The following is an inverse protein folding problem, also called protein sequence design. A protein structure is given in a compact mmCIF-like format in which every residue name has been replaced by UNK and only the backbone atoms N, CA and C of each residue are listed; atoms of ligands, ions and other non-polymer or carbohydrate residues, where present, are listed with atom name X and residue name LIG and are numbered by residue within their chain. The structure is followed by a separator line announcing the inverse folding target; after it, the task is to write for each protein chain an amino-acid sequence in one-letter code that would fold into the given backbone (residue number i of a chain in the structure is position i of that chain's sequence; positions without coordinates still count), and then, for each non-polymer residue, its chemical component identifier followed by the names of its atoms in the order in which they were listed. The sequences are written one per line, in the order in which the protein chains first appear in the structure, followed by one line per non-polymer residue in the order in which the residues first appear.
data_IF_464043811337
#
_entry.id   IF_464043811337
#
_cell.length_a   1.000
_cell.length_b   1.000
_cell.length_c   1.000
_cell.angle_alpha   90.00
_cell.angle_beta   90.00
_cell.angle_gamma   90.00
#
_symmetry.space_group_name_H-M   'P 1'
#
loop_
_entity.id
_entity.type
_entity.pdbx_description
1 polymer ?
#
# COMPACT_ATOMS: atom_id res chain seq x y z
N UNK A 1 -3.54 -16.82 7.59
CA UNK A 1 -3.56 -15.34 6.71
C UNK A 1 -2.66 -15.07 5.71
N UNK A 2 -2.74 -14.23 5.03
CA UNK A 2 -1.42 -14.41 4.18
C UNK A 2 -1.13 -12.64 4.38
N UNK A 3 0.39 -12.47 3.72
CA UNK A 3 0.78 -11.71 2.66
C UNK A 3 1.16 -11.60 1.49
N UNK A 4 0.62 -11.34 0.39
CA UNK A 4 0.47 -11.40 -1.01
C UNK A 4 1.86 -10.39 -1.53
N UNK A 5 3.05 -10.69 -1.97
CA UNK A 5 3.78 -9.90 -2.72
C UNK A 5 3.92 -10.00 -4.58
N UNK A 6 4.06 -9.35 -5.11
CA UNK A 6 3.88 -9.50 -6.60
C UNK A 6 5.01 -8.79 -7.08
N UNK A 7 5.47 -9.84 -7.91
CA UNK A 7 6.85 -9.55 -9.11
C UNK A 7 7.05 -10.03 -10.02
N UNK A 8 7.74 -9.78 -11.05
CA UNK A 8 7.82 -10.21 -12.20
C UNK A 8 8.79 -11.25 -12.58
N UNK A 9 9.48 -11.71 -13.39
CA UNK A 9 10.41 -12.49 -13.56
C UNK A 9 12.13 -11.97 -13.72
N UNK A 10 11.84 -10.41 -14.04
CA UNK A 10 13.39 -9.76 -13.88
C UNK A 10 12.76 -8.86 -12.56
N UNK A 11 12.84 -8.82 -11.32
CA UNK A 11 12.19 -7.67 -10.58
C UNK A 11 13.44 -6.80 -10.75
N UNK A 12 12.94 -5.34 -10.38
CA UNK A 12 14.04 -4.45 -10.71
C UNK A 12 13.92 -3.52 -9.19
N UNK A 13 13.24 -4.14 -8.72
CA UNK A 13 13.72 -3.79 -7.06
C UNK A 13 13.09 -4.81 -5.97
N UNK A 14 14.05 -4.93 -4.54
CA UNK A 14 13.33 -5.87 -3.70
C UNK A 14 12.31 -4.96 -2.61
N UNK A 15 11.80 -3.93 -2.53
CA UNK A 15 11.14 -2.96 -1.80
C UNK A 15 10.64 -3.45 -1.67
N UNK A 16 9.39 -4.44 -2.80
CA UNK A 16 8.18 -4.99 -2.18
C UNK A 16 8.51 -6.10 -1.16
N UNK A 17 9.05 -6.49 -1.57
CA UNK A 17 9.42 -7.99 -0.80
C UNK A 17 9.70 -7.71 0.34
N UNK A 18 10.67 -6.59 0.45
CA UNK A 18 11.19 -6.34 2.08
C UNK A 18 10.15 -5.88 2.91
N UNK A 19 9.07 -4.62 2.47
CA UNK A 19 7.86 -4.84 3.17
C UNK A 19 6.77 -5.70 3.29
N UNK A 20 6.84 -6.49 2.37
CA UNK A 20 6.00 -7.79 2.41
C UNK A 20 6.54 -8.78 3.98
N UNK A 21 7.66 -8.61 3.70
CA UNK A 21 8.38 -9.67 4.86
C UNK A 21 8.28 -9.10 6.35
N UNK A 22 8.36 -7.48 6.44
CA UNK A 22 8.34 -6.98 7.29
C UNK A 22 6.91 -7.14 8.20
N UNK A 23 5.83 -6.65 7.37
CA UNK A 23 4.82 -7.54 7.66
C UNK A 23 4.02 -8.71 8.06
N UNK A 24 4.72 -9.40 7.33
CA UNK A 24 4.48 -11.14 7.89
C UNK A 24 5.42 -11.26 8.90
N UNK A 25 6.73 -10.57 9.08
CA UNK A 25 7.52 -10.71 10.62
C UNK A 25 6.91 -10.43 11.39
N UNK A 26 5.48 -9.25 11.03
CA UNK A 26 5.12 -8.38 12.08
C UNK A 26 3.44 -9.39 12.90
N UNK A 27 3.32 -10.24 11.96
CA UNK A 27 2.03 -11.00 12.06
C UNK A 27 1.96 -11.92 12.67
N UNK A 28 3.20 -12.78 12.11
CA UNK A 28 3.70 -14.50 12.05
C UNK A 28 2.68 -14.67 10.92
N UNK A 29 1.92 -14.55 10.07
CA UNK A 29 1.21 -14.55 8.84
C UNK A 29 2.30 -15.21 7.90
N UNK A 30 2.06 -16.44 6.95
CA UNK A 30 2.27 -16.39 5.72
C UNK A 30 3.12 -15.59 4.90
N UNK A 31 4.00 -15.46 4.28
CA UNK A 31 4.13 -15.05 2.84
C UNK A 31 4.21 -15.36 1.69
N UNK A 32 3.70 -14.92 0.71
CA UNK A 32 3.25 -15.55 -0.71
C UNK A 32 4.04 -15.15 -1.55
N UNK A 33 5.06 -15.28 -1.72
CA UNK A 33 5.63 -15.01 -2.98
C UNK A 33 5.18 -15.24 -4.81
N UNK A 34 4.39 -14.05 -4.97
CA UNK A 34 3.72 -14.26 -6.15
C UNK A 34 4.90 -13.76 -7.78
N UNK A 35 5.45 -14.73 -7.92
CA UNK A 35 6.14 -14.31 -9.36
C UNK A 35 4.96 -14.56 -10.72
N UNK A 36 4.81 -13.14 -11.68
CA UNK A 36 3.77 -13.49 -12.40
C UNK A 36 4.69 -12.80 -13.70
N UNK A 37 4.56 -14.29 -14.81
CA UNK A 37 4.99 -13.63 -16.04
C UNK A 37 3.74 -13.30 -17.26
N UNK A 38 3.76 -12.28 -17.25
CA UNK A 38 3.05 -11.16 -18.20
C UNK A 38 3.30 -12.01 -19.99
N UNK A 39 1.96 -12.71 -19.68
CA UNK A 39 2.00 -13.25 -21.61
C UNK A 39 0.24 -13.46 -22.03
N UNK A 40 0.49 -13.92 -23.28
CA UNK A 40 -0.79 -14.22 -23.42
C UNK A 40 -1.25 -15.64 -22.70
N UNK A 41 -2.02 -15.74 -22.13
CA UNK A 41 -2.97 -17.04 -21.37
C UNK A 41 -3.19 -17.96 -22.97
N UNK A 42 -3.10 -18.83 -22.92
CA UNK A 42 -3.07 -19.93 -23.80
C UNK A 42 -4.52 -19.89 -24.45
N UNK A 43 -3.91 -19.41 -25.59
CA UNK A 43 -5.10 -19.04 -26.55
C UNK A 43 -4.28 -19.95 -27.54
N UNK A 44 -5.31 -21.54 -27.82
CA UNK A 44 -5.03 -22.58 -28.62
C UNK A 44 -5.21 -22.08 -30.18
N UNK A 45 -5.15 -21.15 -30.86
CA UNK A 45 -5.21 -20.39 -31.88
C UNK A 45 -4.29 -20.34 -32.38
N UNK A 46 -3.17 -19.80 -31.92
CA UNK A 46 -1.64 -19.68 -32.45
C UNK A 46 -0.68 -20.63 -32.46
N UNK A 47 -0.43 -21.74 -33.13
CA UNK A 47 0.51 -23.03 -32.74
C UNK A 47 1.58 -22.39 -33.99
N UNK A 48 2.44 -21.75 -33.28
CA UNK A 48 4.02 -20.95 -33.51
C UNK A 48 4.20 -22.50 -34.26
N UNK A 49 4.84 -22.34 -35.77
CA UNK A 49 5.18 -23.36 -36.28
C UNK A 49 6.62 -23.39 -35.73
N UNK A 50 7.52 -22.34 -35.46
CA UNK A 50 9.05 -21.92 -35.22
C UNK A 50 9.50 -22.81 -33.66
N UNK A 51 8.40 -22.99 -32.80
CA UNK A 51 8.72 -23.63 -31.41
C UNK A 51 9.65 -22.16 -30.44
N UNK A 52 9.19 -20.85 -31.22
CA UNK A 52 9.98 -19.54 -30.32
C UNK A 52 9.00 -19.34 -29.17
N UNK A 53 7.69 -19.87 -29.15
CA UNK A 53 6.53 -19.73 -28.69
C UNK A 53 7.25 -20.25 -27.26
N UNK A 54 7.43 -21.85 -27.77
CA UNK A 54 7.98 -22.99 -26.41
C UNK A 54 9.14 -22.68 -25.94
N UNK A 55 10.82 -21.96 -26.42
CA UNK A 55 11.72 -22.03 -25.63
C UNK A 55 11.55 -20.32 -24.90
N UNK A 56 10.89 -19.30 -25.31
CA UNK A 56 10.63 -18.32 -25.07
C UNK A 56 9.63 -18.46 -23.56
N UNK A 57 8.42 -19.27 -23.87
CA UNK A 57 8.06 -19.80 -22.40
C UNK A 57 8.81 -20.06 -21.43
N UNK A 58 9.86 -21.14 -21.84
CA UNK A 58 10.58 -21.84 -20.69
C UNK A 58 11.66 -21.01 -20.11
N UNK A 59 12.40 -20.16 -21.03
CA UNK A 59 13.17 -19.01 -20.44
C UNK A 59 12.40 -18.08 -19.60
N UNK A 60 10.92 -17.76 -19.72
CA UNK A 60 10.62 -17.07 -18.21
C UNK A 60 10.25 -17.55 -17.41
N UNK A 61 9.61 -19.00 -17.54
CA UNK A 61 9.58 -20.06 -16.05
C UNK A 61 10.97 -20.15 -15.87
N UNK A 62 11.87 -20.45 -16.18
CA UNK A 62 13.25 -20.31 -15.61
C UNK A 62 13.68 -19.25 -14.89
N UNK A 63 13.52 -17.69 -15.50
CA UNK A 63 13.87 -16.53 -14.82
C UNK A 63 12.92 -16.48 -13.74
N UNK A 64 11.94 -17.03 -13.57
CA UNK A 64 10.69 -16.80 -12.86
C UNK A 64 11.07 -17.88 -11.57
N UNK A 65 11.68 -18.85 -11.59
CA UNK A 65 11.77 -19.85 -10.40
C UNK A 65 13.35 -19.48 -9.88
N UNK A 66 14.47 -18.51 -11.04
CA UNK A 66 15.84 -18.22 -10.37
C UNK A 66 15.29 -16.63 -9.42
N UNK A 67 13.97 -16.00 -9.81
CA UNK A 67 13.78 -14.82 -9.41
C UNK A 67 12.95 -15.09 -7.80
N UNK A 68 12.78 -16.13 -7.54
CA UNK A 68 11.89 -17.11 -6.72
C UNK A 68 12.86 -17.18 -5.58
N UNK A 69 14.01 -18.07 -6.27
CA UNK A 69 15.34 -18.43 -5.31
C UNK A 69 15.81 -17.01 -5.11
N UNK A 70 16.31 -16.08 -6.01
CA UNK A 70 16.97 -15.15 -5.15
C UNK A 70 15.89 -13.94 -4.02
N UNK A 71 14.41 -14.00 -4.59
CA UNK A 71 13.67 -13.27 -3.37
C UNK A 71 13.66 -14.10 -1.88
N UNK A 72 13.75 -15.79 -1.95
CA UNK A 72 13.87 -16.65 -0.78
C UNK A 72 15.01 -16.55 0.06
N UNK A 73 16.59 -16.43 -0.66
CA UNK A 73 17.41 -15.62 0.11
C UNK A 73 18.08 -14.68 0.28
N UNK A 74 17.07 -13.45 0.44
CA UNK A 74 16.72 -12.29 0.71
C UNK A 74 15.87 -12.39 2.05
N UNK A 75 15.40 -14.16 2.55
CA UNK A 75 14.12 -13.50 3.61
C UNK A 75 15.08 -14.61 4.65
N UNK A 76 14.51 -13.77 5.51
CA UNK A 76 15.04 -14.97 7.03
C UNK A 76 13.95 -16.58 7.17
N UNK A 77 15.07 -17.27 7.21
CA UNK A 77 14.75 -18.73 7.33
C UNK A 77 14.13 -19.30 8.54
N UNK A 78 13.29 -18.58 9.27
CA UNK A 78 11.86 -18.91 9.83
C UNK A 78 10.43 -18.34 9.38
N UNK A 79 10.90 -17.37 8.10
CA UNK A 79 9.59 -17.12 7.71
C UNK A 79 8.34 -18.12 7.47
N UNK A 80 7.51 -18.41 7.22
CA UNK A 80 6.78 -19.42 6.56
C UNK A 80 6.31 -18.76 5.15
N UNK A 81 6.82 -19.19 3.95
CA UNK A 81 6.72 -18.85 2.46
C UNK A 81 6.09 -19.76 1.49
N UNK A 82 5.33 -19.52 1.26
CA UNK A 82 5.08 -20.54 -0.40
C UNK A 82 4.90 -19.63 -1.33
N UNK A 83 5.48 -20.14 -2.58
CA UNK A 83 6.33 -19.40 -3.68
C UNK A 83 5.06 -19.98 -4.93
N UNK A 84 4.61 -19.05 -5.68
CA UNK A 84 3.44 -18.97 -6.71
C UNK A 84 4.34 -18.73 -8.07
N UNK A 85 3.96 -19.53 -9.50
CA UNK A 85 4.82 -18.84 -10.50
C UNK A 85 3.11 -18.49 -11.47
N UNK A 86 2.71 -17.59 -12.13
CA UNK A 86 1.52 -17.22 -12.34
C UNK A 86 1.65 -17.02 -13.95
N UNK A 87 1.29 -17.02 -14.94
CA UNK A 87 1.38 -16.64 -16.61
C UNK A 87 -0.19 -16.04 -17.03
N UNK A 88 -0.02 -14.71 -17.30
CA UNK A 88 -1.34 -14.39 -17.92
C UNK A 88 -1.13 -13.01 -18.21
N UNK A 89 -2.37 -12.33 -18.83
CA UNK A 89 -2.65 -10.93 -19.17
C UNK A 89 -2.47 -9.64 -18.74
N UNK A 90 -3.10 -9.95 -17.73
CA UNK A 90 -3.11 -8.93 -16.31
C UNK A 90 -2.56 -8.98 -14.87
N UNK A 91 -1.33 -8.88 -14.96
CA UNK A 91 -0.72 -9.06 -13.41
C UNK A 91 -1.92 -8.37 -12.33
N UNK A 92 -2.45 -7.30 -12.37
CA UNK A 92 -3.32 -6.93 -11.38
C UNK A 92 -4.30 -7.79 -11.15
N UNK A 93 -4.96 -8.62 -11.96
CA UNK A 93 -6.27 -9.47 -11.79
C UNK A 93 -5.96 -10.54 -11.41
N UNK A 94 -4.46 -11.16 -11.75
CA UNK A 94 -3.71 -12.53 -10.78
C UNK A 94 -3.47 -12.11 -9.24
N UNK A 95 -2.87 -10.97 -9.14
CA UNK A 95 -2.76 -10.62 -8.07
C UNK A 95 -3.83 -10.91 -6.80
N UNK A 96 -5.42 -9.76 -7.85
CA UNK A 96 -6.30 -9.88 -7.24
C UNK A 96 -6.92 -11.14 -6.80
N UNK A 97 -6.69 -12.43 -7.65
CA UNK A 97 -7.21 -13.44 -7.12
C UNK A 97 -6.37 -14.19 -6.43
N UNK A 98 -5.23 -14.18 -6.63
CA UNK A 98 -4.14 -15.15 -5.92
C UNK A 98 -4.47 -14.76 -4.28
N UNK A 99 -4.71 -13.17 -4.30
CA UNK A 99 -4.79 -12.84 -2.52
C UNK A 99 -6.18 -13.38 -2.07
N UNK A 100 -7.57 -13.37 -3.03
CA UNK A 100 -9.25 -13.72 -2.04
C UNK A 100 -8.87 -15.01 -2.29
N UNK A 101 -7.86 -15.81 -3.13
CA UNK A 101 -7.97 -17.53 -3.02
C UNK A 101 -6.99 -17.14 -1.57
N UNK A 102 -6.58 -16.92 -1.22
CA UNK A 102 -5.33 -17.39 -0.09
C UNK A 102 -5.91 -16.26 1.08
N UNK A 103 -6.63 -15.89 1.03
CA UNK A 103 -7.21 -14.55 2.45
C UNK A 103 -6.56 -13.63 2.70
N UNK A 104 -5.71 -13.18 1.42
CA UNK A 104 -4.67 -12.06 1.89
C UNK A 104 -5.27 -11.10 2.77
N UNK A 105 -4.52 -10.76 3.49
CA UNK A 105 -4.90 -9.60 4.53
C UNK A 105 -3.86 -8.22 3.76
N UNK A 106 -2.99 -8.36 2.68
CA UNK A 106 -2.67 -7.36 1.79
C UNK A 106 -1.54 -8.04 0.51
N UNK A 107 -2.09 -7.00 -0.26
CA UNK A 107 -1.62 -7.29 -1.44
C UNK A 107 0.11 -6.52 -1.86
N UNK A 108 0.88 -6.70 -1.55
CA UNK A 108 1.92 -6.01 -1.62
C UNK A 108 3.02 -5.64 -2.86
N UNK A 109 2.94 -4.80 -3.33
CA UNK A 109 4.04 -4.19 -4.50
C UNK A 109 5.17 -3.05 -3.97
N UNK A 110 6.12 -3.15 -5.12
CA UNK A 110 7.29 -2.09 -4.61
C UNK A 110 6.69 -0.71 -5.76
N UNK A 111 7.75 -0.04 -5.61
CA UNK A 111 7.46 1.21 -6.82
C UNK A 111 7.73 1.22 -8.14
N UNK A 112 7.00 1.71 -8.77
CA UNK A 112 7.79 1.66 -10.35
C UNK A 112 8.90 2.06 -10.21
N UNK A 113 10.26 1.92 -11.28
CA UNK A 113 11.39 1.73 -11.48
C UNK A 113 11.38 3.49 -11.81
N UNK A 114 10.55 4.51 -12.29
CA UNK A 114 10.87 5.71 -13.30
C UNK A 114 11.38 6.56 -11.89
N UNK A 115 10.44 6.05 -10.56
CA UNK A 115 10.19 6.88 -9.84
C UNK A 115 11.41 7.43 -8.64
N UNK A 116 11.86 8.36 -8.31
CA UNK A 116 12.73 8.75 -7.30
C UNK A 116 13.20 7.83 -6.28
N UNK A 117 14.33 7.65 -5.98
CA UNK A 117 15.09 7.09 -4.83
C UNK A 117 14.08 7.50 -3.33
N UNK A 118 13.40 6.11 -2.16
CA UNK A 118 13.19 6.81 -1.18
C UNK A 118 11.38 7.49 -1.36
N UNK A 119 11.14 7.19 -2.31
CA UNK A 119 9.60 7.60 -2.92
C UNK A 119 8.76 6.39 -3.49
N UNK A 120 7.28 6.81 -3.40
CA UNK A 120 6.54 5.91 -4.31
C UNK A 120 6.71 6.44 -5.62
N UNK A 121 6.44 5.77 -6.33
CA UNK A 121 5.71 6.06 -7.92
C UNK A 121 4.82 4.48 -8.18
N UNK A 122 3.81 5.14 -8.98
CA UNK A 122 2.38 4.49 -9.33
C UNK A 122 3.09 3.37 -10.59
N UNK A 123 3.35 2.49 -10.66
CA UNK A 123 3.32 1.85 -12.14
C UNK A 123 2.38 0.88 -12.40
N UNK A 124 2.11 0.62 -14.11
CA UNK A 124 0.69 -0.09 -14.53
C UNK A 124 -0.03 -1.02 -13.49
N UNK A 125 0.72 -1.62 -12.86
CA UNK A 125 -0.04 -3.06 -11.74
C UNK A 125 -0.37 -2.35 -10.54
N UNK A 126 0.60 -1.56 -9.88
CA UNK A 126 0.15 -0.73 -8.45
C UNK A 126 -1.02 0.89 -9.06
N UNK A 127 -0.97 0.85 -10.50
CA UNK A 127 -2.01 2.56 -10.52
C UNK A 127 -3.30 1.25 -10.79
N UNK A 128 -3.68 0.22 -11.04
CA UNK A 128 -4.82 -0.57 -11.52
C UNK A 128 -5.26 -1.26 -10.10
N UNK A 129 -4.65 -1.65 -8.87
CA UNK A 129 -4.82 -2.13 -7.77
C UNK A 129 -5.07 -1.09 -6.69
N UNK A 130 -4.42 0.24 -6.79
CA UNK A 130 -5.27 1.08 -6.00
C UNK A 130 -6.37 1.51 -6.27
N UNK A 131 -6.56 1.52 -7.63
CA UNK A 131 -8.04 1.74 -7.94
C UNK A 131 -9.32 0.77 -8.40
N UNK A 132 -9.00 -0.66 -8.10
CA UNK A 132 -9.62 -1.45 -8.30
C UNK A 132 -9.55 -2.87 -7.42
N UNK A 133 -8.76 -2.69 -6.22
CA UNK A 133 -8.60 -4.04 -5.35
C UNK A 133 -9.63 -4.36 -4.64
N UNK A 134 -10.20 -5.06 -4.67
CA UNK A 134 -10.98 -5.30 -3.00
C UNK A 134 -10.14 -6.03 -1.73
N UNK A 135 -8.91 -6.12 -2.07
CA UNK A 135 -7.96 -6.07 -0.60
C UNK A 135 -6.83 -4.74 -0.50
N UNK A 136 -6.94 -4.62 0.52
CA UNK A 136 -5.66 -3.55 0.92
C UNK A 136 -4.57 -3.96 0.25
N UNK A 137 -3.66 -2.66 -0.19
CA UNK A 137 -2.57 -2.67 -1.22
C UNK A 137 -1.70 -1.76 -0.48
N UNK A 138 -0.52 -2.86 -0.20
CA UNK A 138 0.79 -2.05 0.34
C UNK A 138 2.02 -1.49 -0.49
N UNK A 139 2.45 -0.52 -0.56
CA UNK A 139 3.34 0.09 -1.55
C UNK A 139 4.84 0.06 -0.93
N UNK A 140 5.35 0.09 -0.93
CA UNK A 140 6.77 0.06 -0.20
C UNK A 140 7.88 1.90 -1.70
N UNK A 141 8.48 2.38 -0.61
CA UNK A 141 9.14 3.33 -1.49
C UNK A 141 10.18 2.73 -2.14
N UNK A 142 10.97 3.25 -3.19
CA UNK A 142 12.20 2.36 -4.41
C UNK A 142 13.15 2.49 -3.21
N UNK A 143 13.70 1.51 -3.54
CA UNK A 143 14.85 1.09 -2.53
C UNK A 143 14.88 0.85 -0.85
N UNK A 144 13.78 0.86 -0.94
CA UNK A 144 13.18 0.56 0.52
C UNK A 144 13.88 -0.72 1.17
N UNK A 145 14.19 -0.88 2.46
CA UNK A 145 15.02 -1.91 3.02
C UNK A 145 14.74 -1.34 4.60
N UNK A 146 13.85 -2.62 5.23
CA UNK A 146 13.47 -1.78 6.68
C UNK A 146 15.02 -1.64 7.21
N UNK A 147 15.18 -0.84 8.52
CA UNK A 147 15.83 -0.97 9.80
C UNK A 147 15.41 -1.00 10.37
N UNK A 148 14.17 -1.45 10.56
CA UNK A 148 13.15 -2.01 11.75
C UNK A 148 12.41 -3.47 11.30
N UNK A 149 12.59 -4.51 11.80
CA UNK A 149 12.00 -5.95 11.19
C UNK A 149 10.77 -6.03 11.04
N UNK A 150 9.81 -4.98 11.90
CA UNK A 150 8.58 -4.94 12.31
C UNK A 150 8.11 -3.76 11.81
N UNK A 151 6.42 -3.74 11.87
CA UNK A 151 5.96 -2.68 11.91
C UNK A 151 6.23 -2.34 13.42
N UNK A 152 5.83 -0.79 13.47
CA UNK A 152 6.08 -0.14 14.71
C UNK A 152 4.85 0.55 15.62
N UNK A 153 3.99 1.42 14.31
CA UNK A 153 3.04 1.90 14.06
C UNK A 153 2.21 2.09 12.86
N UNK A 154 1.09 2.43 13.43
CA UNK A 154 0.18 3.13 12.23
C UNK A 154 0.19 3.96 12.14
N UNK A 155 0.80 5.11 10.98
CA UNK A 155 0.12 6.61 10.85
C UNK A 155 -1.07 6.62 9.59
N UNK A 156 -2.30 6.89 9.97
CA UNK A 156 -3.52 7.16 9.48
C UNK A 156 -3.47 8.65 8.84
N UNK A 157 -3.51 8.73 7.96
CA UNK A 157 -3.82 10.03 7.12
C UNK A 157 -5.20 9.81 7.00
N UNK A 158 -5.72 11.04 7.61
CA UNK A 158 -7.12 11.19 8.15
C UNK A 158 -7.50 13.02 7.13
N UNK A 159 -8.73 12.83 6.66
CA UNK A 159 -8.94 14.05 6.26
C UNK A 159 -10.35 14.91 6.87
N UNK A 160 -10.59 16.37 6.99
CA UNK A 160 -11.88 16.52 7.13
C UNK A 160 -12.80 16.20 6.63
N UNK A 161 -13.87 15.35 7.47
CA UNK A 161 -15.25 15.13 5.82
C UNK A 161 -15.84 13.78 6.59
N UNK A 162 -17.16 13.54 6.66
CA UNK A 162 -17.98 12.36 6.91
C UNK A 162 -17.37 10.55 6.35
N UNK A 163 -16.72 11.06 5.59
CA UNK A 163 -15.78 9.18 5.17
C UNK A 163 -14.93 8.87 6.06
N UNK A 164 -14.22 9.83 6.14
CA UNK A 164 -13.28 9.19 7.27
C UNK A 164 -13.23 8.38 8.34
N UNK A 165 -14.76 8.48 8.91
CA UNK A 165 -15.13 7.53 10.42
C UNK A 165 -15.87 6.45 9.43
N UNK A 166 -16.25 5.98 8.19
CA UNK A 166 -16.38 4.49 8.11
C UNK A 166 -15.06 4.08 7.63
N UNK A 167 -13.41 4.37 7.56
CA UNK A 167 -12.31 4.09 7.60
C UNK A 167 -11.65 3.54 9.17
N UNK A 168 -12.68 4.43 10.16
CA UNK A 168 -12.11 3.67 11.25
C UNK A 168 -12.16 2.35 11.89
N UNK A 169 -13.02 1.38 11.07
CA UNK A 169 -12.94 -0.39 11.06
C UNK A 169 -12.26 -0.74 10.57
N UNK A 170 -11.98 -0.59 9.45
CA UNK A 170 -10.65 -0.72 8.98
C UNK A 170 -9.63 -0.43 9.12
N UNK A 171 -9.15 0.84 10.06
CA UNK A 171 -7.58 0.90 10.28
C UNK A 171 -7.61 0.30 11.77
N UNK A 172 -8.54 0.25 12.26
CA UNK A 172 -8.35 -0.51 13.45
C UNK A 172 -8.72 -1.90 13.34
N UNK A 173 -9.10 -2.93 12.28
CA UNK A 173 -9.06 -4.09 12.22
C UNK A 173 -7.62 -4.38 11.58
N UNK A 174 -6.46 -3.34 10.73
CA UNK A 174 -5.49 -3.04 10.21
C UNK A 174 -4.41 -3.04 11.89
N UNK A 175 -4.71 -2.43 12.24
CA UNK A 175 -3.92 -1.98 13.76
C UNK A 175 -3.92 -3.34 14.66
N UNK A 176 -4.96 -3.70 14.84
CA UNK A 176 -5.50 -4.98 15.80
C UNK A 176 -4.51 -6.14 14.93
N UNK A 177 -4.51 -6.19 13.57
CA UNK A 177 -3.93 -7.27 13.07
C UNK A 177 -2.40 -7.30 13.13
N UNK A 178 -1.54 -5.88 12.77
CA UNK A 178 -0.48 -5.51 13.25
C UNK A 178 0.16 -5.83 14.45
N UNK A 179 -0.89 -5.60 15.32
CA UNK A 179 -0.75 -5.49 17.05
C UNK A 179 0.21 -3.86 17.23
N UNK A 180 -0.18 -2.93 16.64
CA UNK A 180 0.47 -1.83 16.78
C UNK A 180 -0.39 -0.30 16.78
N UNK A 181 0.03 0.34 17.90
CA UNK A 181 -0.89 1.73 17.95
C UNK A 181 -0.60 2.73 16.72
N UNK A 182 -2.15 3.67 16.51
CA UNK A 182 -2.15 4.47 15.51
C UNK A 182 -1.65 5.58 15.87
N UNK A 183 -1.70 6.58 14.90
CA UNK A 183 -1.66 7.88 14.87
C UNK A 183 -2.09 8.75 14.16
N UNK A 184 -2.94 9.53 14.54
CA UNK A 184 -3.32 10.14 13.35
C UNK A 184 -3.82 11.40 13.17
N UNK A 185 -3.17 11.79 11.53
CA UNK A 185 -2.27 12.85 11.00
C UNK A 185 -3.32 13.61 9.86
N UNK A 186 -3.47 15.02 10.05
CA UNK A 186 -4.42 15.62 8.39
C UNK A 186 -3.06 15.87 7.79
N UNK A 187 -2.60 15.56 6.74
CA UNK A 187 -1.99 16.62 5.81
C UNK A 187 -2.86 17.57 5.21
N UNK A 188 -2.11 18.96 4.63
CA UNK A 188 -2.20 19.95 3.74
C UNK A 188 -1.36 20.54 3.11
N UNK A 189 -1.83 21.40 2.12
CA UNK A 189 -0.89 22.44 1.16
C UNK A 189 -1.40 23.27 1.37
N UNK A 190 -0.62 24.52 1.74
CA UNK A 190 -0.45 25.87 1.45
C UNK A 190 0.25 26.71 0.64
N UNK A 191 0.31 27.14 -0.49
CA UNK A 191 1.18 27.35 -1.43
C UNK A 191 1.12 29.27 -0.61
N UNK A 192 2.12 29.70 -0.66
CA UNK A 192 2.10 31.30 -0.71
C UNK A 192 1.83 31.83 -1.52
N UNK A 193 2.71 31.58 -2.68
CA UNK A 193 2.25 32.45 -3.78
C UNK A 193 0.67 32.01 -4.40
N UNK A 194 -0.11 31.35 -3.76
CA UNK A 194 -1.70 31.38 -4.52
C UNK A 194 -2.29 31.88 -3.41
N UNK A 195 -3.32 33.04 -3.81
CA UNK A 195 -4.12 33.30 -3.36
C UNK A 195 -5.03 32.17 -2.63
N UNK A 196 -5.61 31.49 -2.28
CA UNK A 196 -5.92 30.24 -1.99
C UNK A 196 -7.63 30.43 -1.13
N UNK A 197 -8.60 29.97 -0.73
CA UNK A 197 -9.33 29.99 -0.42
C UNK A 197 -9.10 29.91 1.43
N UNK A 198 -8.01 29.81 2.03
CA UNK A 198 -7.03 29.55 3.19
C UNK A 198 -6.30 31.51 3.46
N UNK A 199 -6.45 32.36 2.44
CA UNK A 199 -5.78 33.55 2.84
C UNK A 199 -6.37 34.26 3.79
N UNK A 200 -7.52 33.51 4.07
CA UNK A 200 -7.90 34.17 6.08
C UNK A 200 -7.73 33.66 6.47
N UNK A 201 -6.77 34.08 7.62
CA UNK A 201 -6.88 33.14 8.67
C UNK A 201 -8.02 32.43 9.62
N UNK A 202 -8.91 32.56 9.67
CA UNK A 202 -10.44 32.32 10.41
C UNK A 202 -10.95 31.22 9.85
N UNK A 203 -11.02 30.94 8.28
CA UNK A 203 -11.41 29.99 6.97
C UNK A 203 -10.20 28.96 7.64
N UNK A 204 -8.87 29.46 7.85
CA UNK A 204 -8.05 27.99 7.82
C UNK A 204 -7.92 27.28 9.75
N UNK A 205 -8.75 28.35 10.67
CA UNK A 205 -8.17 27.71 11.77
C UNK A 205 -10.17 26.88 11.80
N UNK A 206 -11.06 27.47 11.38
CA UNK A 206 -12.57 26.73 11.34
C UNK A 206 -11.98 25.27 10.80
N UNK A 207 -11.45 25.06 9.61
CA UNK A 207 -11.18 24.11 8.92
C UNK A 207 -9.64 22.82 9.68
N UNK A 208 -9.19 24.09 10.32
CA UNK A 208 -8.12 22.89 11.10
C UNK A 208 -8.87 22.46 12.80
N UNK A 209 -9.94 23.05 13.44
CA UNK A 209 -10.90 22.67 14.00
C UNK A 209 -11.53 21.23 13.43
N UNK A 210 -11.65 21.70 12.51
CA UNK A 210 -12.56 20.33 12.00
C UNK A 210 -11.60 19.10 11.60
N UNK A 211 -10.76 19.18 10.89
CA UNK A 211 -9.85 18.00 11.03
C UNK A 211 -9.33 17.86 12.35
N UNK A 212 -8.98 18.44 13.44
CA UNK A 212 -9.13 17.87 14.66
C UNK A 212 -10.30 17.30 15.45
N UNK A 213 -11.36 17.63 14.88
CA UNK A 213 -12.82 16.88 15.53
C UNK A 213 -12.60 15.45 14.98
N UNK A 214 -12.17 15.45 13.10
CA UNK A 214 -12.17 14.59 12.59
C UNK A 214 -11.72 13.15 13.17
N UNK A 215 -9.98 14.02 13.59
CA UNK A 215 -9.16 12.59 14.07
C UNK A 215 -9.44 12.49 15.51
N UNK A 216 -10.05 13.45 16.70
CA UNK A 216 -10.70 13.02 18.27
C UNK A 216 -11.68 12.08 17.60
N UNK A 217 -13.03 12.08 16.54
CA UNK A 217 -14.18 11.28 16.69
C UNK A 217 -13.01 9.89 15.64
N UNK A 218 -12.17 9.45 15.30
CA UNK A 218 -11.85 8.42 14.50
C UNK A 218 -10.97 8.27 15.71
N UNK A 219 -10.12 8.48 16.63
CA UNK A 219 -9.04 8.24 17.76
C UNK A 219 -10.51 7.34 18.88
N UNK A 220 -11.39 8.03 18.88
CA UNK A 220 -12.51 7.44 20.07
C UNK A 220 -13.06 5.94 19.07
N UNK A 221 -13.61 5.72 17.83
CA UNK A 221 -13.73 4.59 17.51
C UNK A 221 -12.67 3.72 17.37
N UNK A 222 -10.93 3.87 17.14
CA UNK A 222 -9.95 2.74 17.39
C UNK A 222 -9.52 2.87 18.65
N UNK A 223 -10.25 3.48 19.96
CA UNK A 223 -9.94 2.67 20.87
C UNK A 223 -10.96 1.97 21.76
N UNK A 224 -12.32 2.51 21.50
CA UNK A 224 -13.60 1.60 21.39
C UNK A 224 -12.78 0.23 20.71
N UNK A 225 -12.37 -0.43 19.66
CA UNK A 225 -11.88 -1.28 19.09
C UNK A 225 -9.97 -1.68 19.53
N UNK A 226 -10.00 -1.54 20.66
CA UNK A 226 -9.31 -2.40 21.41
C UNK A 226 -7.69 -1.01 21.10
N UNK A 227 -7.62 -0.30 20.34
CA UNK A 227 -6.42 -0.23 19.42
C UNK A 227 -5.99 1.60 20.29
N UNK A 228 -4.99 1.30 20.78
CA UNK A 228 -4.02 2.30 21.24
C UNK A 228 -4.44 3.38 20.17
N UNK A 229 -4.62 5.01 20.62
CA UNK A 229 -4.38 5.51 19.05
C UNK A 229 -4.49 7.26 19.39
N UNK A 230 -3.82 8.13 19.43
CA UNK A 230 -3.50 9.11 19.29
C UNK A 230 -3.05 10.37 18.41
N UNK A 231 -4.17 11.79 18.32
CA UNK A 231 -3.66 13.04 17.40
C UNK A 231 -2.32 13.18 17.38
N UNK A 232 -1.56 12.90 15.80
CA UNK A 232 -0.36 13.42 15.62
C UNK A 232 -0.71 15.24 15.07
N UNK A 233 -1.59 15.39 14.76
CA UNK A 233 -2.09 17.40 14.68
C UNK A 233 -2.26 17.60 12.72
N UNK A 234 -2.54 18.72 12.63
CA UNK A 234 -2.11 19.17 11.00
C UNK A 234 -1.31 19.22 10.85
N UNK A 235 -0.61 18.66 9.58
CA UNK A 235 0.92 19.44 9.22
C UNK A 235 0.51 19.91 8.33
N UNK A 236 1.02 21.04 7.65
CA UNK A 236 0.72 22.12 6.65
C UNK A 236 2.09 22.20 6.09
N UNK A 237 3.00 21.98 4.61
CA UNK A 237 3.29 21.98 4.04
C UNK A 237 3.20 23.28 2.74
N UNK A 238 4.22 23.90 1.97
CA UNK A 238 4.34 24.68 0.72
C UNK A 238 3.59 23.60 -0.78
N UNK A 239 4.26 22.05 -0.25
CA UNK A 239 3.85 21.24 -1.15
C UNK A 239 3.92 19.99 -0.29
N UNK A 240 3.31 19.17 -0.94
CA UNK A 240 2.66 17.24 -0.10
C UNK A 240 4.14 16.66 0.32
N UNK A 241 5.46 16.87 0.10
CA UNK A 241 6.27 16.57 0.67
C UNK A 241 7.04 17.11 1.52
N UNK A 242 6.78 18.50 1.29
CA UNK A 242 6.90 19.60 2.68
C UNK A 242 6.00 19.07 3.95
N UNK A 243 4.70 19.18 3.80
CA UNK A 243 3.56 18.65 4.60
C UNK A 243 3.66 17.18 4.95
N UNK A 244 4.32 16.24 4.49
CA UNK A 244 4.68 14.90 4.67
C UNK A 244 6.23 14.67 5.74
N UNK A 245 6.90 15.50 5.60
CA UNK A 245 8.31 15.84 5.88
C UNK A 245 8.45 16.49 7.01
N UNK A 246 7.07 16.99 7.61
CA UNK A 246 6.79 17.75 8.97
C UNK A 246 6.65 16.64 9.92
N UNK A 247 6.12 15.08 9.98
CA UNK A 247 6.02 14.28 10.88
C UNK A 247 7.32 13.80 11.04
N UNK A 248 7.23 13.64 12.38
CA UNK A 248 8.58 12.95 12.85
C UNK A 248 8.49 11.08 12.85
N UNK A 249 8.80 10.87 11.64
CA UNK A 249 9.28 9.34 10.82
C UNK A 249 10.08 8.44 11.67
N UNK A 250 9.68 7.55 12.45
CA UNK A 250 10.58 6.57 12.42
C UNK A 250 10.64 5.23 11.71
N UNK A 251 12.02 4.27 12.05
CA UNK A 251 11.45 3.04 11.82
C UNK A 251 10.34 2.31 11.93
N UNK A 252 9.89 1.76 11.14
CA UNK A 252 8.69 0.51 11.30
C UNK A 252 7.60 1.76 10.86
N UNK A 253 7.27 2.67 11.08
CA UNK A 253 6.45 3.22 10.37
C UNK A 253 5.17 3.16 9.18
N UNK A 254 4.12 2.74 9.22
CA UNK A 254 3.13 2.28 8.03
C UNK A 254 2.39 3.68 7.86
N UNK A 255 2.63 4.47 6.58
CA UNK A 255 1.08 5.33 6.47
C UNK A 255 0.08 4.58 5.82
N UNK A 256 -1.06 4.71 6.29
CA UNK A 256 -2.30 4.11 6.31
C UNK A 256 -3.62 5.39 5.00
N UNK A 257 -3.94 5.10 4.10
CA UNK A 257 -4.82 5.98 3.72
C UNK A 257 -5.96 4.97 3.30
N UNK A 258 -7.62 5.83 3.55
CA UNK A 258 -8.48 4.73 2.93
C UNK A 258 -9.01 5.54 1.64
N UNK A 259 -9.59 4.38 1.02
CA UNK A 259 -10.03 5.31 -0.40
C UNK A 259 -10.90 6.06 -0.32
N UNK A 260 -11.21 6.73 -1.28
CA UNK A 260 -11.67 8.24 -1.54
C UNK A 260 -13.34 7.89 -1.50
N UNK A 261 -14.03 8.88 -1.75
CA UNK A 261 -16.07 8.56 -1.39
C UNK A 261 -15.98 8.52 -2.22
N UNK A 262 -15.84 8.26 -3.60
CA UNK A 262 -16.36 8.20 -5.08
C UNK A 262 -15.69 6.73 -5.28
N UNK A 263 -15.44 6.25 -4.66
CA UNK A 263 -15.25 4.29 -4.78
C UNK A 263 -16.26 3.67 -4.78
N UNK A 264 -16.13 2.89 -6.30
CA UNK A 264 -17.23 1.76 -6.28
C UNK A 264 -17.36 0.91 -5.00
N UNK A 265 -18.21 0.81 -4.29
CA UNK A 265 -18.28 -0.07 -2.81
C UNK A 265 -17.27 -1.17 -2.57
N UNK A 266 -16.52 -1.16 -1.73
CA UNK A 266 -15.85 -2.94 -1.23
C UNK A 266 -14.40 -2.92 -2.58
N UNK A 267 -14.29 -1.27 -2.61
CA UNK A 267 -12.33 -1.34 -3.51
C UNK A 267 -11.82 -0.23 -3.02
N UNK A 268 -10.75 -0.21 -3.00
CA UNK A 268 -9.63 0.81 -3.20
C UNK A 268 -9.71 1.83 -4.33
N UNK A 269 -9.85 3.19 -3.93
CA UNK A 269 -9.95 4.07 -5.21
C UNK A 269 -8.87 5.42 -4.36
N UNK A 270 -7.70 5.30 -5.15
CA UNK A 270 -6.84 6.40 -4.93
C UNK A 270 -7.44 8.12 -5.48
N UNK A 271 -7.77 8.67 -4.42
CA UNK A 271 -8.56 9.89 -4.71
C UNK A 271 -6.80 10.79 -5.10
N UNK A 272 -7.19 12.15 -6.13
CA UNK A 272 -6.00 13.05 -6.30
C UNK A 272 -5.04 13.33 -5.02
N UNK A 273 -5.72 13.60 -3.92
CA UNK A 273 -4.82 14.32 -2.94
C UNK A 273 -4.44 13.06 -2.26
N UNK A 274 -5.12 11.67 -2.23
CA UNK A 274 -4.25 10.59 -1.79
C UNK A 274 -3.23 10.22 -2.78
N UNK A 275 -3.44 10.37 -3.76
CA UNK A 275 -2.14 9.86 -4.63
C UNK A 275 -0.99 10.96 -4.67
N UNK A 276 -1.05 11.80 -4.50
CA UNK A 276 -0.17 13.16 -3.86
C UNK A 276 0.29 13.13 -2.57
N UNK A 277 0.04 12.43 -1.47
CA UNK A 277 0.54 12.26 -0.52
C UNK A 277 1.43 10.27 -0.32
N UNK A 278 0.85 9.49 -1.18
CA UNK A 278 1.32 7.95 -1.51
C UNK A 278 2.33 8.60 -2.10
N UNK A 279 2.51 9.71 -2.96
CA UNK A 279 3.93 9.59 -3.78
C UNK A 279 5.19 10.39 -3.18
N UNK A 280 4.26 11.36 -1.94
CA UNK A 280 5.44 12.19 -1.23
C UNK A 280 5.55 11.32 -0.09
N UNK A 281 5.01 10.36 0.43
CA UNK A 281 5.50 9.25 1.90
C UNK A 281 6.96 8.66 1.35
N UNK A 282 7.79 9.05 2.48
CA UNK A 282 9.12 8.66 2.83
C UNK A 282 8.99 6.85 3.61
N UNK A 283 7.93 6.70 3.81
CA UNK A 283 7.19 5.03 4.32
C UNK A 283 6.31 4.32 3.72
N UNK A 284 6.50 3.01 3.73
CA UNK A 284 5.68 2.09 3.06
C UNK A 284 4.27 2.53 3.46
N UNK A 285 3.63 2.37 2.22
CA UNK A 285 2.12 2.77 2.25
C UNK A 285 1.04 1.35 2.45
N UNK A 286 0.21 1.73 2.93
CA UNK A 286 -1.11 0.23 2.84
C UNK A 286 -2.10 1.47 2.85
N UNK A 287 -3.05 1.26 1.26
CA UNK A 287 -4.47 1.81 1.12
C UNK A 287 -5.38 0.82 1.11
N UNK A 288 -6.31 1.20 2.05
CA UNK A 288 -7.37 0.48 3.03
C UNK A 288 -8.95 0.51 1.72
N UNK A 289 -9.65 -0.49 1.07
CA UNK A 289 -10.78 -0.10 0.80
C UNK A 289 -12.03 -0.06 1.74
N UNK A 290 -12.82 0.70 1.14
CA UNK A 290 -14.08 1.55 1.92
C UNK A 290 -14.88 0.08 2.01
N UNK A 291 -14.91 -0.76 3.14
CA UNK A 291 -16.12 -1.55 3.29
C UNK A 291 -17.88 -1.46 3.67
N UNK A 292 -18.53 -1.58 3.32
CA UNK A 292 -19.78 -1.12 3.53
C UNK A 292 -20.24 -1.77 5.29
N UNK A 293 -20.54 -1.36 6.77
CA UNK A 293 -20.95 -1.84 7.97
C UNK A 293 -22.41 -2.62 7.13
N UNK A 294 -22.45 -4.11 7.00
CA UNK A 294 -23.96 -4.21 7.13
C UNK A 294 -24.23 -4.30 8.62
#
# INVERSE_FOLDING_TARGET
MSVVVGFGPYPSTNSGLYLAAQLARTTGDELVLCCIIQGLADTPAVRDPAGIDSEWQQRMREAAEEALVAARDRLPTHLPVTEIIRVGRSVPAILQREGEARDARVLVLGSATSGPLGQISLGSTSDRLVHSSSLPVGLAPRGYHPSDDRIRRVVLAVRPGQSDLALAGEAAALSNWLGVPAILVTFAVRDSAALTVFADQGVFDAWRADALAAQASITQALEQSGVAAQSGGVLVGSRWSRATEQFDWSPGDLLVLGSSEHAPLARVFLGSTATRIVRASPVPTVLLPHRRRD
#
